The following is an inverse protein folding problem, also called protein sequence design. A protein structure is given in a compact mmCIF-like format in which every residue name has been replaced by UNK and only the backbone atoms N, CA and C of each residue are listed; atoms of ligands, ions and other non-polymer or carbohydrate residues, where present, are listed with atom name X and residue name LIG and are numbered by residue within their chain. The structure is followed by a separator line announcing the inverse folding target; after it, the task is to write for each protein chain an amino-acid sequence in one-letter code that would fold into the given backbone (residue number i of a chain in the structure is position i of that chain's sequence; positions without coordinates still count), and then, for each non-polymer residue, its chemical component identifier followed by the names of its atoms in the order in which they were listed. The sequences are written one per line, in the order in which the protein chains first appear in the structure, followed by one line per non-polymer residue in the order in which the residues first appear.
data_IF_812403567859
#
_entry.id   IF_812403567859
#
_cell.length_a   1.000
_cell.length_b   1.000
_cell.length_c   1.000
_cell.angle_alpha   90.00
_cell.angle_beta   90.00
_cell.angle_gamma   90.00
#
_symmetry.space_group_name_H-M   'P 1'
#
loop_
_entity.id
_entity.type
_entity.pdbx_description
1 polymer ?
#
# COMPACT_ATOMS: atom_id res chain seq x y z
N UNK A 1 20.99 -50.70 2.59
CA UNK A 1 20.80 -51.03 4.53
C UNK A 1 20.20 -49.87 4.98
N UNK A 2 19.04 -49.72 5.17
CA UNK A 2 18.38 -49.02 6.11
C UNK A 2 18.48 -48.70 7.75
N UNK A 3 18.21 -47.53 8.09
CA UNK A 3 18.29 -46.96 9.03
C UNK A 3 17.37 -45.68 8.72
N UNK A 4 16.05 -46.31 9.71
CA UNK A 4 15.04 -45.56 10.05
C UNK A 4 14.99 -44.74 11.49
N UNK A 5 15.15 -43.51 11.54
CA UNK A 5 14.97 -42.65 13.62
C UNK A 5 13.79 -42.86 13.49
N UNK A 6 13.53 -43.59 14.84
CA UNK A 6 12.15 -43.37 15.05
C UNK A 6 12.42 -42.60 16.19
N UNK A 7 11.34 -41.37 16.47
CA UNK A 7 11.09 -40.76 16.91
C UNK A 7 10.06 -40.83 18.19
N UNK A 8 10.29 -41.33 19.65
CA UNK A 8 8.99 -41.54 20.22
C UNK A 8 8.70 -40.42 20.69
N UNK A 9 7.18 -40.32 20.46
CA UNK A 9 6.02 -39.97 21.27
C UNK A 9 6.14 -40.22 23.11
N UNK A 10 6.38 -38.77 23.66
CA UNK A 10 5.52 -39.02 24.74
C UNK A 10 4.41 -38.48 24.72
N UNK A 11 3.06 -38.95 25.20
CA UNK A 11 1.93 -38.08 25.36
C UNK A 11 2.35 -37.78 27.02
N UNK A 12 2.25 -36.56 27.24
CA UNK A 12 1.72 -36.04 28.61
C UNK A 12 0.53 -35.65 28.73
N UNK A 13 -0.15 -36.64 29.69
CA UNK A 13 -1.95 -36.24 29.62
C UNK A 13 -1.63 -35.27 31.00
N UNK A 14 -2.28 -33.79 30.40
CA UNK A 14 -2.80 -33.15 31.45
C UNK A 14 -3.96 -33.32 31.93
N UNK A 15 -4.45 -32.96 33.22
CA UNK A 15 -5.47 -32.93 33.55
C UNK A 15 -6.74 -32.05 33.12
N UNK A 16 -7.57 -31.95 32.67
CA UNK A 16 -8.36 -31.11 32.44
C UNK A 16 -8.90 -30.12 33.76
N UNK A 17 -8.79 -29.58 34.24
CA UNK A 17 -9.50 -28.23 35.33
C UNK A 17 -10.72 -28.13 34.49
N UNK A 18 -11.67 -28.13 35.02
CA UNK A 18 -13.36 -28.09 34.97
C UNK A 18 -13.66 -26.78 35.40
N UNK A 19 -13.11 -25.87 34.62
CA UNK A 19 -13.52 -24.57 35.10
C UNK A 19 -15.47 -24.31 35.08
N UNK A 20 -15.94 -24.29 36.12
CA UNK A 20 -17.29 -24.11 35.73
C UNK A 20 -17.58 -22.21 34.95
N UNK A 21 -17.67 -22.38 34.10
CA UNK A 21 -18.44 -21.11 33.53
C UNK A 21 -19.84 -20.99 34.11
N UNK A 22 -19.86 -20.33 34.79
CA UNK A 22 -21.13 -19.77 35.60
C UNK A 22 -21.36 -18.47 34.44
N UNK A 23 -22.34 -18.20 33.86
CA UNK A 23 -22.93 -17.30 32.77
C UNK A 23 -22.83 -16.36 33.74
N UNK A 24 -22.17 -15.42 32.99
CA UNK A 24 -22.19 -13.96 33.92
C UNK A 24 -23.02 -13.39 32.88
N UNK A 25 -24.17 -13.07 33.70
CA UNK A 25 -25.62 -12.34 33.18
C UNK A 25 -25.03 -10.79 33.05
N UNK A 26 -24.63 -10.26 31.91
CA UNK A 26 -24.83 -9.10 31.42
C UNK A 26 -26.35 -8.46 31.84
N UNK A 27 -25.91 -7.34 32.53
CA UNK A 27 -27.04 -6.84 34.00
C UNK A 27 -27.89 -6.29 32.63
N UNK A 28 -28.95 -5.69 32.63
CA UNK A 28 -30.21 -5.56 32.17
C UNK A 28 -29.94 -4.13 32.79
N UNK A 29 -29.62 -3.16 32.16
CA UNK A 29 -29.44 -1.67 32.94
C UNK A 29 -30.67 -1.43 33.88
N UNK A 30 -30.73 -1.78 34.78
CA UNK A 30 -32.00 -1.11 35.90
C UNK A 30 -31.68 -0.06 36.83
N UNK A 31 -32.02 1.25 36.12
CA UNK A 31 -32.15 2.85 36.67
C UNK A 31 -33.00 3.24 37.26
N UNK A 32 -32.63 3.30 38.45
CA UNK A 32 -34.15 4.59 39.22
C UNK A 32 -33.51 5.95 39.32
N UNK A 33 -34.74 6.81 39.02
CA UNK A 33 -34.67 8.35 39.51
C UNK A 33 -34.48 8.57 40.20
N UNK A 34 -35.20 7.97 41.78
CA UNK A 34 -35.42 7.67 43.11
C UNK A 34 -35.65 6.64 44.16
N UNK A 35 -35.58 6.37 45.12
CA UNK A 35 -35.56 5.61 46.25
C UNK A 35 -37.06 5.19 46.09
N UNK A 36 -38.09 5.98 45.84
CA UNK A 36 -39.37 6.07 45.94
C UNK A 36 -39.91 5.34 44.64
N UNK A 37 -39.42 5.13 43.77
CA UNK A 37 -39.17 3.94 42.39
C UNK A 37 -38.45 2.53 42.67
N UNK A 38 -37.59 2.36 43.38
CA UNK A 38 -37.04 1.69 43.88
C UNK A 38 -37.89 0.64 44.49
N UNK A 39 -37.88 1.06 45.56
CA UNK A 39 -38.93 0.67 46.57
C UNK A 39 -40.71 0.29 45.93
N UNK A 40 -41.30 1.35 45.02
CA UNK A 40 -42.50 1.14 44.50
C UNK A 40 -41.98 -0.54 43.68
N UNK A 41 -41.15 -0.61 42.88
CA UNK A 41 -40.63 -1.92 42.10
C UNK A 41 -40.06 -3.12 42.92
N UNK A 42 -40.31 -2.92 43.98
CA UNK A 42 -39.55 -3.81 45.31
C UNK A 42 -38.36 -4.14 45.09
N UNK A 43 -37.62 -3.38 45.13
CA UNK A 43 -35.67 -3.18 45.31
C UNK A 43 -35.30 -2.51 46.57
N UNK A 44 -34.99 -2.76 47.31
CA UNK A 44 -34.31 -2.33 48.74
C UNK A 44 -33.03 -2.36 48.68
N UNK A 45 -32.09 -1.70 49.60
CA UNK A 45 -31.01 -1.92 49.98
C UNK A 45 -29.86 -2.81 49.29
N UNK A 46 -29.90 -1.46 47.80
CA UNK A 46 -28.60 -1.64 47.16
C UNK A 46 -27.68 -1.65 47.22
N UNK A 47 -26.82 -2.47 46.97
CA UNK A 47 -25.31 -2.19 47.51
C UNK A 47 -24.32 -1.56 46.03
N UNK A 48 -23.40 -1.14 46.66
CA UNK A 48 -22.19 -0.79 45.47
C UNK A 48 -22.40 -1.63 44.53
N UNK A 49 -22.32 -1.52 42.76
CA UNK A 49 -22.12 -2.74 42.61
C UNK A 49 -23.28 -3.23 41.64
N UNK A 50 -25.05 -3.45 42.73
CA UNK A 50 -25.68 -3.91 42.50
C UNK A 50 -26.56 -3.33 41.26
N UNK A 51 -27.25 -4.05 40.27
CA UNK A 51 -27.46 -3.53 39.14
C UNK A 51 -29.19 -2.60 39.90
N UNK A 52 -29.25 -1.83 39.42
CA UNK A 52 -30.17 -0.46 40.14
C UNK A 52 -29.22 0.18 41.21
N UNK A 53 -27.84 0.16 41.61
CA UNK A 53 -27.24 0.98 42.53
C UNK A 53 -27.26 2.26 41.61
N UNK A 54 -27.00 3.33 42.52
CA UNK A 54 -26.49 4.67 41.96
C UNK A 54 -25.90 5.81 42.87
N UNK A 55 -24.85 5.98 42.93
CA UNK A 55 -24.68 7.50 44.02
C UNK A 55 -25.44 8.34 44.70
N UNK A 56 -26.29 8.47 43.20
CA UNK A 56 -27.08 9.86 43.20
C UNK A 56 -28.72 9.08 44.43
N UNK A 57 -28.51 7.93 44.85
CA UNK A 57 -29.55 7.07 45.43
C UNK A 57 -29.18 6.95 46.63
N UNK A 58 -27.81 6.93 46.68
CA UNK A 58 -27.41 6.71 48.28
C UNK A 58 -27.19 7.92 48.63
N UNK A 59 -27.70 8.25 49.82
CA UNK A 59 -28.06 9.79 50.49
C UNK A 59 -27.01 9.68 51.08
N UNK A 60 -26.26 9.12 52.07
CA UNK A 60 -25.46 8.97 53.08
C UNK A 60 -24.21 8.51 52.77
N UNK A 61 -23.54 8.13 51.22
CA UNK A 61 -22.35 7.42 50.81
C UNK A 61 -22.13 6.15 51.47
N UNK A 62 -23.05 5.63 52.53
CA UNK A 62 -22.32 4.55 53.25
C UNK A 62 -22.00 3.13 52.49
N UNK A 63 -22.32 3.33 51.08
CA UNK A 63 -22.14 2.17 49.80
C UNK A 63 -23.64 1.47 49.92
N UNK A 64 -24.90 1.67 50.38
CA UNK A 64 -25.93 0.63 50.45
C UNK A 64 -27.39 2.23 49.85
N UNK A 65 -27.70 2.32 48.94
CA UNK A 65 -28.91 2.79 48.41
C UNK A 65 -30.18 2.28 48.68
N UNK A 66 -31.19 2.86 49.13
CA UNK A 66 -32.54 2.46 49.32
C UNK A 66 -32.47 1.80 50.28
N UNK A 67 -31.93 1.91 51.23
CA UNK A 67 -32.34 1.11 52.65
C UNK A 67 -34.10 1.20 52.94
N UNK A 68 -34.30 -0.60 53.06
CA UNK A 68 -35.87 -0.55 53.78
C UNK A 68 -35.97 0.14 54.54
N UNK A 69 -35.19 0.08 55.96
CA UNK A 69 -35.66 0.75 57.13
C UNK A 69 -35.75 3.04 56.45
N UNK A 70 -35.23 3.30 55.63
CA UNK A 70 -35.49 4.88 55.51
C UNK A 70 -36.96 4.73 54.52
N UNK A 71 -37.52 3.43 54.06
CA UNK A 71 -38.58 3.25 53.36
C UNK A 71 -40.46 4.05 54.01
N UNK A 72 -40.63 4.93 53.44
CA UNK A 72 -42.28 5.56 53.90
C UNK A 72 -42.76 4.41 54.24
N UNK A 73 -44.06 4.19 55.23
CA UNK A 73 -44.59 3.66 55.43
C UNK A 73 -45.85 2.63 54.16
N UNK A 74 -45.82 1.84 53.39
CA UNK A 74 -46.26 1.11 52.10
C UNK A 74 -45.36 1.86 50.77
N UNK A 75 -44.52 2.57 50.92
CA UNK A 75 -43.66 2.61 49.94
C UNK A 75 -42.84 1.22 49.29
N UNK A 76 -42.13 0.23 50.21
CA UNK A 76 -41.99 -0.85 49.72
C UNK A 76 -42.48 -1.73 49.04
N UNK A 77 -43.31 -2.21 47.68
CA UNK A 77 -44.06 -3.36 47.31
C UNK A 77 -43.17 -4.96 47.11
N UNK A 78 -43.24 -5.64 47.80
CA UNK A 78 -42.61 -7.24 47.92
C UNK A 78 -42.77 -7.54 46.64
N UNK A 79 -41.82 -8.09 45.75
CA UNK A 79 -42.14 -8.81 44.49
C UNK A 79 -43.15 -9.91 45.14
N UNK A 80 -44.12 -10.28 44.59
CA UNK A 80 -44.32 -12.00 44.89
C UNK A 80 -44.02 -12.77 43.43
N UNK A 81 -43.70 -13.96 44.21
CA UNK A 81 -43.43 -15.04 42.87
C UNK A 81 -44.67 -15.22 43.12
N UNK A 82 -44.98 -15.36 41.49
CA UNK A 82 -46.85 -16.02 40.87
C UNK A 82 -46.08 -16.77 39.68
N UNK A 83 -46.25 -18.17 39.93
CA UNK A 83 -46.52 -19.45 39.19
C UNK A 83 -47.45 -18.97 37.92
N UNK A 84 -47.49 -19.42 36.37
CA UNK A 84 -47.97 -19.49 35.35
C UNK A 84 -49.39 -20.42 35.38
N UNK A 85 -50.35 -19.34 35.00
CA UNK A 85 -51.69 -19.97 34.45
C UNK A 85 -52.00 -18.39 33.06
N UNK A 86 -52.32 -19.10 31.90
CA UNK A 86 -52.26 -18.46 30.96
C UNK A 86 -53.39 -17.21 30.73
N UNK A 87 -53.40 -16.35 30.72
CA UNK A 87 -54.25 -15.21 29.42
C UNK A 87 -53.46 -14.40 28.67
N UNK A 88 -53.52 -14.30 27.75
CA UNK A 88 -52.40 -13.56 26.54
C UNK A 88 -52.68 -12.27 27.03
N UNK A 89 -51.61 -11.74 27.35
CA UNK A 89 -50.55 -9.97 27.16
C UNK A 89 -49.31 -10.62 26.40
N UNK A 90 -48.71 -10.50 25.70
CA UNK A 90 -47.62 -10.77 24.68
C UNK A 90 -46.44 -9.79 25.48
N UNK A 91 -45.75 -10.73 26.69
CA UNK A 91 -44.55 -9.67 27.13
C UNK A 91 -43.96 -9.73 25.84
N UNK A 92 -43.42 -9.03 25.06
CA UNK A 92 -42.69 -8.62 24.15
C UNK A 92 -41.27 -8.58 23.86
N UNK A 93 -40.73 -9.73 24.28
CA UNK A 93 -39.21 -10.16 23.93
C UNK A 93 -38.48 -9.01 23.00
N UNK A 94 -37.67 -8.54 24.18
CA UNK A 94 -36.76 -7.63 23.72
C UNK A 94 -35.19 -8.06 23.63
N UNK A 95 -34.54 -7.62 22.82
CA UNK A 95 -32.67 -7.60 23.17
C UNK A 95 -32.38 -8.93 22.35
N UNK A 96 -31.15 -9.55 22.68
CA UNK A 96 -30.68 -10.64 22.24
C UNK A 96 -31.18 -12.01 22.56
N UNK A 97 -32.01 -12.77 21.35
CA UNK A 97 -32.24 -14.00 21.86
C UNK A 97 -31.86 -14.62 20.95
N UNK A 98 -31.70 -16.41 21.23
CA UNK A 98 -31.26 -17.40 20.32
C UNK A 98 -32.38 -18.51 20.43
N UNK A 99 -32.33 -18.86 19.24
CA UNK A 99 -33.46 -19.44 18.53
C UNK A 99 -33.28 -20.54 17.18
N UNK A 100 -33.37 -21.92 17.39
CA UNK A 100 -32.72 -22.99 16.68
C UNK A 100 -31.50 -22.84 16.43
N UNK A 101 -30.30 -22.31 17.53
CA UNK A 101 -29.25 -22.16 17.22
C UNK A 101 -28.67 -20.90 16.82
N UNK A 102 -29.87 -19.86 15.64
CA UNK A 102 -29.09 -18.31 15.21
C UNK A 102 -29.77 -17.70 16.39
N UNK A 103 -28.82 -16.32 16.74
CA UNK A 103 -28.87 -15.21 17.55
C UNK A 103 -29.91 -14.23 16.50
N UNK A 104 -30.84 -13.60 17.17
CA UNK A 104 -32.01 -12.73 16.59
C UNK A 104 -31.39 -11.75 17.47
N UNK A 105 -32.25 -10.48 16.89
CA UNK A 105 -32.25 -9.40 18.01
C UNK A 105 -33.79 -8.86 17.86
N UNK A 106 -33.92 -8.22 18.85
CA UNK A 106 -35.92 -7.56 18.85
C UNK A 106 -35.89 -6.18 19.20
N UNK A 107 -36.35 -5.55 19.09
CA UNK A 107 -36.36 -4.39 19.61
C UNK A 107 -37.23 -3.88 20.91
N UNK A 108 -37.48 -2.47 21.40
CA UNK A 108 -38.58 -2.37 22.19
C UNK A 108 -39.45 -2.96 22.40
N UNK A 109 -40.84 -2.69 20.93
CA UNK A 109 -41.60 -3.53 20.80
C UNK A 109 -41.69 -5.25 20.86
N UNK A 110 -40.68 -6.05 20.43
CA UNK A 110 -40.18 -7.40 20.44
C UNK A 110 -40.50 -7.82 18.67
N UNK A 111 -40.13 -6.27 17.87
CA UNK A 111 -39.90 -6.64 16.58
C UNK A 111 -38.93 -6.82 16.23
N UNK A 112 -38.64 -8.68 15.66
CA UNK A 112 -37.39 -8.73 15.04
C UNK A 112 -36.69 -7.71 14.12
N UNK A 113 -35.54 -7.31 14.35
CA UNK A 113 -34.39 -6.27 13.93
C UNK A 113 -33.28 -7.23 12.75
N UNK A 114 -34.21 -6.11 11.40
CA UNK A 114 -33.59 -7.47 10.00
C UNK A 114 -32.88 -6.15 9.26
N UNK A 115 -31.89 -6.46 8.23
CA UNK A 115 -30.76 -6.25 7.39
C UNK A 115 -30.54 -4.68 7.59
N UNK A 116 -29.96 -4.88 9.24
CA UNK A 116 -29.55 -3.70 9.76
C UNK A 116 -28.08 -4.03 11.13
N UNK A 117 -27.41 -3.20 11.50
CA UNK A 117 -26.25 -2.83 12.64
C UNK A 117 -27.09 -3.13 13.72
N UNK A 118 -27.10 -3.92 14.66
CA UNK A 118 -27.28 -3.67 16.06
C UNK A 118 -25.92 -3.38 16.55
N UNK A 119 -25.19 -2.46 17.60
CA UNK A 119 -23.80 -2.49 18.15
C UNK A 119 -22.65 -3.15 17.14
N UNK A 120 -22.15 -4.15 17.29
CA UNK A 120 -21.10 -4.66 16.52
C UNK A 120 -21.52 -5.77 15.37
N UNK A 121 -22.81 -6.09 15.55
CA UNK A 121 -23.43 -6.98 15.01
C UNK A 121 -24.23 -7.26 13.49
N UNK A 122 -24.52 -7.83 12.97
CA UNK A 122 -25.41 -7.59 11.74
C UNK A 122 -26.41 -8.78 11.69
N UNK A 123 -27.67 -8.10 11.93
CA UNK A 123 -29.22 -9.11 11.29
C UNK A 123 -29.33 -8.82 9.92
N UNK A 124 -29.29 -10.22 9.24
CA UNK A 124 -29.67 -10.17 7.71
C UNK A 124 -30.95 -10.26 7.67
N UNK A 125 -31.39 -10.70 6.69
CA UNK A 125 -32.91 -10.26 6.34
C UNK A 125 -34.05 -11.49 7.20
N UNK A 126 -33.72 -12.17 7.30
CA UNK A 126 -34.23 -13.38 8.06
C UNK A 126 -34.24 -13.39 9.67
N UNK A 127 -33.21 -12.24 10.16
CA UNK A 127 -33.31 -11.99 11.49
C UNK A 127 -32.12 -12.39 11.93
N UNK A 128 -31.56 -13.64 11.36
CA UNK A 128 -30.52 -13.95 12.09
C UNK A 128 -29.59 -13.19 11.97
N UNK A 129 -28.24 -13.25 13.08
CA UNK A 129 -26.98 -12.57 12.97
C UNK A 129 -26.19 -13.40 12.34
N UNK A 130 -25.42 -12.16 11.36
CA UNK A 130 -24.63 -12.92 10.50
C UNK A 130 -23.17 -13.57 11.38
N UNK A 131 -22.78 -14.23 10.95
CA UNK A 131 -21.47 -15.50 11.52
C UNK A 131 -20.84 -15.87 10.59
N UNK A 132 -19.35 -15.41 10.82
CA UNK A 132 -18.11 -16.17 9.67
C UNK A 132 -18.59 -15.86 8.54
N UNK A 133 -19.33 -15.27 8.03
CA UNK A 133 -19.57 -14.42 6.65
C UNK A 133 -19.44 -12.91 6.53
N UNK A 134 -19.40 -13.07 4.71
CA UNK A 134 -18.91 -11.08 4.21
C UNK A 134 -20.52 -10.70 3.86
N UNK A 135 -20.85 -9.65 4.48
CA UNK A 135 -22.03 -8.70 4.43
C UNK A 135 -21.85 -7.65 3.32
N UNK A 136 -22.65 -7.66 2.68
CA UNK A 136 -22.35 -6.11 1.81
C UNK A 136 -23.28 -5.75 2.33
N UNK A 137 -23.50 -3.89 2.65
CA UNK A 137 -23.93 -3.14 3.32
C UNK A 137 -24.40 -1.76 2.29
N UNK A 138 -25.63 -2.53 1.65
CA UNK A 138 -26.03 -1.20 0.47
C UNK A 138 -26.15 0.76 1.17
N UNK A 139 -26.49 0.49 2.51
CA UNK A 139 -26.13 2.08 3.05
C UNK A 139 -25.19 2.31 3.29
N UNK A 140 -24.06 1.82 3.52
CA UNK A 140 -22.63 2.29 3.62
C UNK A 140 -22.07 1.82 2.54
N UNK A 141 -22.60 1.51 1.34
CA UNK A 141 -21.74 1.07 0.47
C UNK A 141 -20.71 -0.08 0.47
N UNK A 142 -20.24 -0.39 1.33
CA UNK A 142 -19.08 -1.63 2.00
C UNK A 142 -19.55 -2.86 2.25
N UNK A 143 -18.40 -3.45 1.92
CA UNK A 143 -18.39 -5.23 2.71
C UNK A 143 -17.47 -5.36 3.92
N UNK A 144 -18.42 -5.92 4.72
CA UNK A 144 -17.79 -6.21 5.95
C UNK A 144 -17.81 -7.57 6.22
N UNK A 145 -16.66 -8.30 6.99
CA UNK A 145 -16.81 -9.36 7.63
C UNK A 145 -17.07 -9.61 8.97
N UNK A 146 -17.91 -10.97 9.36
CA UNK A 146 -18.73 -10.87 10.56
C UNK A 146 -17.64 -12.39 11.40
N UNK A 147 -17.09 -12.24 12.06
CA UNK A 147 -16.27 -13.03 12.83
C UNK A 147 -17.10 -14.08 13.35
N UNK A 148 -16.50 -15.06 14.00
CA UNK A 148 -17.54 -16.44 14.47
C UNK A 148 -18.08 -16.16 16.00
N UNK A 149 -17.74 -14.49 16.26
CA UNK A 149 -18.38 -13.77 17.77
C UNK A 149 -19.67 -13.30 17.10
N UNK A 150 -20.05 -13.57 15.79
CA UNK A 150 -20.78 -12.49 15.11
C UNK A 150 -20.51 -10.96 15.43
N UNK A 151 -18.92 -10.53 16.04
CA UNK A 151 -18.65 -9.21 15.83
C UNK A 151 -18.23 -8.80 14.54
N UNK A 152 -18.33 -7.79 14.03
CA UNK A 152 -17.92 -7.00 12.43
C UNK A 152 -15.72 -7.20 13.08
N UNK A 153 -14.93 -8.00 11.51
CA UNK A 153 -13.65 -7.49 11.85
C UNK A 153 -13.42 -5.94 11.70
N UNK A 154 -12.49 -5.62 12.08
CA UNK A 154 -11.36 -4.04 12.19
C UNK A 154 -10.29 -4.45 12.00
N UNK A 155 -9.36 -3.19 11.54
CA UNK A 155 -7.98 -3.22 11.67
C UNK A 155 -7.36 -4.84 11.52
N UNK A 156 -8.14 -5.21 10.10
CA UNK A 156 -7.23 -6.77 10.88
C UNK A 156 -7.34 -7.41 9.23
N UNK A 157 -7.20 -8.12 8.88
CA UNK A 157 -6.99 -8.97 7.96
C UNK A 157 -7.97 -10.49 7.79
N UNK A 158 -8.28 -10.53 7.01
CA UNK A 158 -9.43 -11.51 6.42
C UNK A 158 -8.90 -12.52 5.19
N UNK A 159 -7.98 -13.65 5.46
CA UNK A 159 -7.57 -13.80 3.96
C UNK A 159 -6.57 -12.69 3.15
N UNK A 160 -7.32 -12.79 1.90
CA UNK A 160 -6.35 -11.92 1.36
C UNK A 160 -6.84 -10.41 1.59
N UNK A 161 -8.05 -10.06 2.15
CA UNK A 161 -8.82 -9.25 2.07
C UNK A 161 -8.45 -8.03 3.81
N UNK A 162 -8.21 -6.40 3.95
CA UNK A 162 -7.87 -5.77 4.71
C UNK A 162 -9.49 -5.44 5.34
N UNK A 163 -9.50 -5.47 6.53
CA UNK A 163 -10.61 -4.68 7.27
C UNK A 163 -10.15 -3.38 7.83
N UNK A 164 -10.53 -1.82 7.69
CA UNK A 164 -10.05 -0.86 8.04
C UNK A 164 -10.64 -0.70 9.50
N UNK A 165 -10.52 0.46 9.94
CA UNK A 165 -10.83 0.83 11.60
C UNK A 165 -12.06 0.88 11.75
N UNK A 166 -13.02 1.19 10.94
CA UNK A 166 -14.11 1.12 10.61
C UNK A 166 -15.33 -0.10 9.72
N UNK A 167 -14.32 -1.05 10.38
CA UNK A 167 -15.11 -2.41 9.38
C UNK A 167 -15.08 -2.51 7.85
N UNK A 168 -15.10 -1.47 7.40
CA UNK A 168 -15.00 -1.55 5.54
C UNK A 168 -13.91 -2.29 5.42
N UNK A 169 -14.40 -3.29 4.53
CA UNK A 169 -13.40 -3.92 3.52
C UNK A 169 -12.32 -2.31 2.40
N UNK A 170 -11.12 -2.46 2.69
CA UNK A 170 -10.51 -1.92 2.23
C UNK A 170 -10.35 -2.43 0.32
N UNK A 171 -10.87 -1.49 -1.02
CA UNK A 171 -10.80 -1.84 -1.75
C UNK A 171 -10.05 -0.35 -2.75
N UNK A 172 -8.94 -0.97 -4.06
CA UNK A 172 -8.23 0.34 -4.47
C UNK A 172 -7.70 1.19 -3.92
N UNK A 173 -6.97 1.09 -3.19
CA UNK A 173 -6.63 1.56 -1.84
C UNK A 173 -5.69 1.28 -1.17
N UNK A 174 -4.88 2.17 -0.57
CA UNK A 174 -3.39 2.05 0.57
C UNK A 174 -3.95 1.90 1.85
N UNK A 175 -3.07 0.96 2.42
CA UNK A 175 -3.79 0.36 3.68
C UNK A 175 -2.30 0.66 4.71
N UNK A 176 -2.20 1.32 5.98
CA UNK A 176 -1.27 1.45 6.53
C UNK A 176 -1.78 -0.05 7.81
N UNK A 177 -0.73 -0.95 7.84
CA UNK A 177 -1.20 -1.65 9.41
C UNK A 177 -0.29 -1.54 10.43
N UNK A 178 -0.62 -0.86 11.13
CA UNK A 178 0.66 -0.73 13.02
C UNK A 178 0.88 -2.09 12.80
N UNK A 179 0.39 -2.55 12.95
CA UNK A 179 0.58 -4.15 13.83
C UNK A 179 1.74 -4.56 13.09
N UNK A 180 1.85 -4.70 11.75
CA UNK A 180 3.03 -4.89 10.73
C UNK A 180 3.83 -4.13 10.41
N UNK A 181 3.43 -2.24 10.79
CA UNK A 181 4.12 -1.70 10.67
C UNK A 181 4.71 -1.35 9.12
N UNK A 182 3.55 -1.62 8.01
CA UNK A 182 3.82 -1.73 6.66
C UNK A 182 2.40 -1.01 6.01
N UNK A 183 3.06 -0.29 4.78
CA UNK A 183 1.97 -0.59 3.80
C UNK A 183 1.98 -1.63 2.83
N UNK A 184 0.28 -1.81 2.31
CA UNK A 184 -0.26 -2.49 1.50
C UNK A 184 -1.18 -1.45 0.53
N UNK A 185 -1.41 -2.54 -0.42
CA UNK A 185 -1.98 -1.50 -1.47
C UNK A 185 -3.56 -2.70 -1.76
N UNK A 186 -5.11 -2.57 -1.57
CA UNK A 186 -5.64 -3.51 -1.66
C UNK A 186 -6.36 -3.14 -3.49
N UNK A 187 -6.46 -4.32 -4.40
CA UNK A 187 -6.81 -3.74 -5.80
C UNK A 187 -8.22 -3.68 -5.22
N UNK A 188 -8.61 -3.27 -6.54
CA UNK A 188 -10.25 -3.46 -7.43
C UNK A 188 -10.68 -4.08 -6.46
N UNK A 189 -10.57 -5.31 -6.70
CA UNK A 189 -11.17 -6.85 -6.21
C UNK A 189 -11.16 -6.96 -4.57
N UNK A 190 -10.62 -5.61 -4.13
CA UNK A 190 -10.27 -5.78 -2.52
C UNK A 190 -9.19 -6.99 -2.35
N UNK A 191 -8.65 -7.98 -2.49
CA UNK A 191 -6.97 -8.35 -2.35
C UNK A 191 -5.94 -7.99 -2.47
N UNK A 192 -5.12 -7.76 -1.61
CA UNK A 192 -3.91 -7.85 -1.65
C UNK A 192 -2.91 -7.43 -2.48
N UNK A 193 -2.12 -6.57 -2.82
CA UNK A 193 -1.06 -7.05 -4.42
C UNK A 193 -0.18 -7.07 -3.61
N UNK A 194 0.40 -8.24 -4.81
CA UNK A 194 1.52 -8.63 -4.31
C UNK A 194 2.82 -8.78 -5.64
N UNK A 195 3.96 -8.92 -5.62
CA UNK A 195 5.40 -8.95 -6.46
C UNK A 195 4.82 -8.59 -7.40
N UNK A 196 4.00 -7.45 -7.09
CA UNK A 196 3.73 -6.03 -8.42
C UNK A 196 3.87 -4.49 -8.03
N UNK A 197 3.96 -3.98 -9.07
CA UNK A 197 4.29 -2.73 -8.77
C UNK A 197 2.48 -2.10 -8.89
N UNK A 198 2.51 -0.65 -7.86
CA UNK A 198 1.56 -0.21 -8.14
C UNK A 198 1.86 1.49 -7.86
N UNK A 199 1.78 2.01 -8.78
CA UNK A 199 2.12 3.18 -9.65
C UNK A 199 3.67 3.29 -9.33
N UNK A 200 4.64 4.02 -8.39
CA UNK A 200 5.93 4.02 -8.13
C UNK A 200 6.86 3.22 -7.31
N UNK A 201 5.35 2.48 -6.71
CA UNK A 201 5.44 0.90 -5.32
C UNK A 201 5.94 0.35 -5.44
N UNK A 202 6.33 -1.26 -4.96
CA UNK A 202 6.59 -1.92 -4.94
C UNK A 202 6.53 -2.78 -4.33
N UNK A 203 5.27 -3.87 -4.32
CA UNK A 203 4.70 -4.60 -3.68
C UNK A 203 5.09 -6.00 -3.09
N UNK A 204 6.14 -6.63 -2.13
CA UNK A 204 6.62 -7.40 -1.88
C UNK A 204 5.72 -8.91 -2.06
N UNK A 205 6.43 -10.24 -2.10
CA UNK A 205 5.54 -11.72 -1.64
C UNK A 205 4.82 -11.74 -0.74
N UNK A 206 4.93 -11.01 0.32
CA UNK A 206 3.97 -10.73 1.32
C UNK A 206 3.17 -9.58 1.52
N UNK A 207 3.13 -8.82 0.38
CA UNK A 207 1.91 -7.70 0.31
C UNK A 207 2.58 -6.43 0.91
N UNK A 208 3.47 -6.50 1.66
CA UNK A 208 4.01 -5.30 1.99
C UNK A 208 4.94 -4.74 1.15
N UNK A 209 4.82 -2.94 1.37
CA UNK A 209 5.41 -2.04 0.44
C UNK A 209 6.84 -2.20 0.69
N UNK A 210 7.65 -2.66 -0.29
CA UNK A 210 9.07 -2.26 0.09
C UNK A 210 9.26 -1.03 0.12
N UNK A 211 9.88 -0.26 1.03
CA UNK A 211 11.03 0.64 1.52
C UNK A 211 12.27 1.17 1.70
N UNK A 212 13.32 1.63 1.53
CA UNK A 212 14.79 1.61 2.28
C UNK A 212 15.34 0.80 1.41
N UNK A 213 14.69 -0.26 0.59
CA UNK A 213 15.40 -1.37 -0.02
C UNK A 213 15.86 -1.79 -1.40
N UNK A 214 16.04 -2.75 -1.86
CA UNK A 214 16.54 -3.24 -3.20
C UNK A 214 15.70 -4.37 -2.79
N UNK A 215 15.01 -4.24 -4.95
CA UNK A 215 14.09 -5.47 -5.08
C UNK A 215 14.53 -6.19 -6.17
N UNK A 216 14.00 -7.46 -6.18
CA UNK A 216 14.34 -8.01 -7.82
C UNK A 216 12.83 -8.43 -8.61
N UNK A 217 12.68 -7.57 -9.23
CA UNK A 217 11.85 -7.78 -10.00
C UNK A 217 12.25 -9.09 -11.20
N UNK A 218 11.48 -10.08 -10.98
CA UNK A 218 11.50 -11.08 -12.31
C UNK A 218 11.09 -11.31 -13.19
N UNK A 219 9.90 -10.96 -13.69
CA UNK A 219 9.19 -9.99 -14.97
C UNK A 219 10.27 -9.29 -15.82
N UNK A 220 10.69 -7.97 -15.05
CA UNK A 220 11.98 -6.80 -15.87
C UNK A 220 13.16 -7.78 -15.67
N UNK A 221 13.56 -8.74 -15.06
CA UNK A 221 14.80 -9.28 -15.05
C UNK A 221 15.88 -8.45 -14.61
N UNK A 222 15.43 -7.50 -13.37
CA UNK A 222 16.46 -6.21 -13.05
C UNK A 222 16.25 -6.31 -11.30
N UNK A 223 17.25 -5.38 -10.94
CA UNK A 223 17.15 -4.70 -9.58
C UNK A 223 16.74 -3.99 -9.83
N UNK A 224 15.49 -2.93 -8.70
CA UNK A 224 15.51 -1.84 -8.53
C UNK A 224 15.55 -1.00 -6.89
N UNK A 225 16.16 -0.43 -6.88
CA UNK A 225 15.97 0.25 -5.36
C UNK A 225 14.77 1.38 -5.11
N UNK A 226 14.10 1.12 -4.09
CA UNK A 226 12.96 1.93 -3.19
C UNK A 226 13.39 2.59 -2.34
N UNK A 227 12.96 4.35 -2.38
CA UNK A 227 13.70 4.95 -1.36
C UNK A 227 12.61 4.83 0.06
N UNK A 228 13.24 5.56 1.03
CA UNK A 228 12.43 5.75 2.34
C UNK A 228 11.16 5.97 2.18
N UNK A 229 10.36 6.67 1.22
CA UNK A 229 9.29 7.36 1.22
C UNK A 229 8.58 5.70 0.08
N UNK A 230 9.59 4.96 -0.22
CA UNK A 230 8.46 3.56 -0.78
C UNK A 230 8.65 3.81 -2.08
N UNK A 231 9.02 5.03 -2.86
CA UNK A 231 8.66 5.42 -4.41
C UNK A 231 10.57 4.32 -4.84
N UNK A 232 10.17 4.14 -6.03
CA UNK A 232 11.11 3.81 -6.68
C UNK A 232 12.60 4.75 -6.83
N UNK A 233 13.94 4.34 -7.22
CA UNK A 233 15.21 5.49 -7.33
C UNK A 233 15.18 5.56 -9.10
N UNK A 234 14.98 6.02 -9.95
CA UNK A 234 15.75 6.37 -11.03
C UNK A 234 16.31 8.20 -11.12
N UNK A 235 17.45 7.89 -12.23
CA UNK A 235 18.46 8.73 -12.58
C UNK A 235 19.30 9.22 -11.85
N UNK A 236 20.07 8.32 -10.78
CA UNK A 236 20.17 8.80 -9.51
C UNK A 236 21.71 7.73 -8.64
N UNK A 237 22.30 7.86 -8.01
CA UNK A 237 22.33 6.61 -7.70
C UNK A 237 22.35 6.28 -6.32
N UNK A 238 22.71 4.93 -6.17
CA UNK A 238 22.39 4.55 -4.40
C UNK A 238 23.61 3.36 -4.14
N UNK A 239 24.26 4.08 -3.30
CA UNK A 239 26.09 3.93 -3.49
C UNK A 239 26.48 3.45 -4.20
N UNK A 240 27.63 2.23 -4.66
CA UNK A 240 27.70 2.16 -5.85
C UNK A 240 27.17 2.08 -7.09
N UNK A 241 25.75 1.73 -6.92
CA UNK A 241 24.90 1.04 -7.90
C UNK A 241 23.69 2.88 -8.76
N UNK A 242 24.19 2.75 -10.01
CA UNK A 242 23.34 3.27 -10.67
C UNK A 242 22.01 3.24 -11.50
N UNK A 243 21.21 3.69 -10.56
CA UNK A 243 19.50 3.30 -11.29
C UNK A 243 18.82 4.54 -12.40
N UNK A 244 18.55 3.81 -13.25
CA UNK A 244 18.29 4.32 -15.01
C UNK A 244 17.44 5.02 -14.99
N UNK A 245 16.56 5.59 -15.99
CA UNK A 245 15.63 6.61 -15.84
C UNK A 245 13.82 5.59 -15.98
N UNK A 246 14.68 4.85 -15.61
CA UNK A 246 13.12 3.73 -16.03
C UNK A 246 13.31 2.98 -14.34
N UNK A 247 14.47 3.37 -13.45
CA UNK A 247 14.45 2.82 -12.16
C UNK A 247 15.35 1.06 -12.17
N UNK A 248 15.32 0.89 -13.48
CA UNK A 248 16.52 -0.26 -13.14
C UNK A 248 17.37 -0.42 -12.97
N UNK A 249 18.91 -0.63 -11.90
CA UNK A 249 19.80 -0.74 -11.93
C UNK A 249 20.51 -1.19 -13.25
N UNK A 250 21.43 -0.24 -13.09
CA UNK A 250 22.57 -0.52 -14.77
C UNK A 250 23.71 -1.13 -14.77
N UNK A 251 23.63 -2.17 -15.39
CA UNK A 251 24.83 -3.25 -15.41
C UNK A 251 25.64 -2.66 -16.76
N UNK A 252 27.04 -3.11 -17.07
CA UNK A 252 27.76 -3.57 -18.06
C UNK A 252 27.88 -1.72 -18.98
N UNK A 253 27.48 -1.00 -18.50
CA UNK A 253 27.42 0.08 -19.23
C UNK A 253 27.75 1.56 -18.70
N UNK A 254 27.80 2.52 -19.58
CA UNK A 254 28.27 4.08 -18.76
C UNK A 254 26.91 4.59 -18.59
N UNK A 255 27.28 5.52 -17.30
CA UNK A 255 25.99 5.70 -17.16
C UNK A 255 26.25 7.65 -16.07
N UNK A 256 24.95 8.33 -16.01
CA UNK A 256 24.79 9.35 -15.15
C UNK A 256 25.59 10.04 -16.51
N UNK A 257 24.90 10.56 -17.76
CA UNK A 257 25.87 11.50 -18.58
C UNK A 257 27.23 10.90 -19.48
N UNK A 258 27.36 9.57 -19.00
CA UNK A 258 28.55 8.92 -19.55
C UNK A 258 29.64 9.42 -19.15
N UNK A 259 29.79 9.71 -17.40
CA UNK A 259 30.90 9.99 -16.42
C UNK A 259 31.39 8.65 -16.02
N UNK A 260 30.93 7.28 -15.58
CA UNK A 260 31.23 6.50 -15.09
C UNK A 260 30.53 4.76 -15.79
N UNK A 261 31.34 4.23 -15.55
CA UNK A 261 31.32 2.90 -16.37
C UNK A 261 30.94 1.92 -14.51
N UNK A 262 29.93 1.73 -14.95
CA UNK A 262 29.66 -0.01 -14.24
C UNK A 262 29.61 -0.90 -14.15
N UNK A 263 30.38 -2.20 -13.39
CA UNK A 263 30.98 -3.48 -13.89
C UNK A 263 29.16 -4.08 -14.69
N UNK A 264 29.45 -5.16 -14.56
CA UNK A 264 28.60 -6.76 -15.29
C UNK A 264 27.67 -6.70 -13.80
N UNK A 265 28.55 -6.58 -12.19
CA UNK A 265 27.92 -6.46 -11.12
C UNK A 265 27.01 -5.78 -10.80
N UNK A 266 27.10 -4.47 -11.94
CA UNK A 266 26.25 -3.03 -11.65
C UNK A 266 27.06 -2.18 -11.10
N UNK A 267 28.20 -2.73 -10.27
CA UNK A 267 28.90 -1.68 -9.14
C UNK A 267 29.66 -0.95 -9.59
N UNK A 268 29.72 0.56 -9.00
CA UNK A 268 31.11 1.36 -9.85
C UNK A 268 31.93 1.41 -8.73
N UNK A 269 33.83 1.35 -8.96
CA UNK A 269 33.97 0.93 -8.33
C UNK A 269 35.50 2.33 -8.36
N UNK A 270 34.80 2.99 -7.41
CA UNK A 270 35.98 4.30 -6.53
C UNK A 270 37.02 3.69 -6.67
N UNK A 271 38.32 4.52 -7.29
CA UNK A 271 39.40 4.38 -7.33
C UNK A 271 40.25 3.31 -8.13
N UNK A 272 39.15 2.60 -9.45
CA UNK A 272 39.53 2.54 -10.96
C UNK A 272 39.22 2.82 -11.88
N UNK A 273 39.23 4.01 -11.52
CA UNK A 273 39.75 5.20 -12.32
C UNK A 273 40.63 6.36 -12.08
N UNK A 274 41.44 5.38 -12.22
CA UNK A 274 43.27 6.37 -12.10
C UNK A 274 44.12 5.42 -12.65
N UNK A 275 44.54 4.23 -12.95
CA UNK A 275 45.43 3.19 -13.88
C UNK A 275 44.69 2.72 -14.80
N UNK A 276 44.14 3.28 -15.73
CA UNK A 276 43.98 2.94 -16.98
C UNK A 276 44.88 4.00 -17.74
N UNK A 277 46.45 4.34 -17.69
CA UNK A 277 46.93 4.75 -18.04
C UNK A 277 48.59 4.05 -18.13
N UNK A 278 48.24 2.82 -18.81
CA UNK A 278 49.42 2.07 -19.46
C UNK A 278 49.35 1.81 -21.09
N UNK A 279 50.45 2.29 -21.47
CA UNK A 279 50.28 2.34 -22.58
C UNK A 279 50.57 0.73 -23.30
N UNK A 280 49.32 0.35 -24.28
CA UNK A 280 48.99 -0.51 -25.53
C UNK A 280 47.80 -0.92 -25.18
N UNK A 281 46.78 -0.51 -25.90
CA UNK A 281 45.72 -0.54 -27.05
C UNK A 281 44.83 0.34 -27.87
N UNK A 282 45.29 0.28 -29.31
CA UNK A 282 44.47 0.69 -30.05
C UNK A 282 42.88 0.68 -30.09
N UNK A 283 42.44 0.02 -29.48
CA UNK A 283 41.14 -0.42 -29.22
C UNK A 283 40.03 0.12 -28.11
N UNK A 284 40.85 0.92 -27.19
CA UNK A 284 40.26 1.75 -25.68
C UNK A 284 40.09 3.10 -26.05
N UNK A 285 40.50 3.38 -26.93
CA UNK A 285 40.18 5.09 -26.83
C UNK A 285 39.62 5.01 -27.94
N UNK A 286 39.32 4.36 -28.93
CA UNK A 286 38.06 4.27 -30.14
C UNK A 286 36.96 3.71 -29.66
N UNK A 287 36.43 2.87 -28.99
CA UNK A 287 35.46 2.97 -27.96
C UNK A 287 34.92 3.57 -27.27
N UNK A 288 35.86 4.51 -26.34
CA UNK A 288 35.55 5.43 -25.77
C UNK A 288 34.86 6.17 -26.04
N UNK A 289 35.69 7.00 -27.43
CA UNK A 289 35.36 7.79 -28.26
C UNK A 289 33.65 7.44 -29.29
N UNK A 290 33.63 6.30 -29.21
CA UNK A 290 32.36 6.10 -30.17
C UNK A 290 31.17 6.05 -29.02
N UNK A 291 31.48 5.71 -27.94
CA UNK A 291 30.04 5.84 -26.72
C UNK A 291 30.08 7.53 -26.47
N UNK A 292 30.90 8.60 -26.53
CA UNK A 292 30.51 9.62 -26.64
C UNK A 292 30.01 10.22 -27.59
N UNK A 293 30.16 9.25 -28.81
CA UNK A 293 29.49 9.84 -30.28
C UNK A 293 27.89 9.32 -30.31
N UNK A 294 28.03 8.42 -29.63
CA UNK A 294 26.45 7.84 -29.08
C UNK A 294 25.85 8.37 -28.57
N UNK A 295 25.92 9.38 -27.36
CA UNK A 295 25.39 10.07 -26.13
C UNK A 295 25.07 11.24 -26.90
N UNK A 296 26.47 12.12 -27.46
CA UNK A 296 26.11 13.28 -28.49
C UNK A 296 24.74 13.33 -29.04
N UNK A 297 25.18 12.22 -29.96
CA UNK A 297 23.59 12.07 -31.42
C UNK A 297 22.75 11.91 -30.33
N UNK A 298 22.55 11.45 -29.10
CA UNK A 298 21.20 10.67 -28.78
C UNK A 298 21.18 12.27 -28.02
N UNK A 299 21.30 13.42 -27.35
CA UNK A 299 20.85 14.19 -26.84
C UNK A 299 20.94 15.28 -27.90
N UNK A 300 21.70 15.90 -28.68
CA UNK A 300 22.01 17.32 -29.46
C UNK A 300 21.81 16.38 -30.99
N UNK A 301 21.33 15.35 -31.49
CA UNK A 301 21.39 15.42 -32.72
C UNK A 301 22.39 15.52 -33.59
N UNK A 302 23.78 15.90 -33.59
CA UNK A 302 24.57 16.24 -34.45
C UNK A 302 24.95 15.70 -35.32
N UNK A 303 25.63 16.98 -36.39
CA UNK A 303 25.98 16.25 -37.58
C UNK A 303 27.57 15.71 -37.18
N UNK A 304 27.70 14.83 -38.64
CA UNK A 304 29.47 14.13 -38.53
C UNK A 304 30.53 15.31 -38.12
N UNK A 305 30.17 16.45 -38.88
CA UNK A 305 31.12 17.12 -38.51
C UNK A 305 31.38 17.95 -37.16
N UNK A 306 29.69 18.31 -36.93
CA UNK A 306 30.37 18.87 -35.44
C UNK A 306 30.17 17.73 -34.30
N UNK A 307 29.93 16.21 -34.35
CA UNK A 307 30.44 15.59 -33.46
C UNK A 307 31.80 15.21 -33.51
N UNK A 308 32.77 15.20 -34.42
CA UNK A 308 34.36 15.29 -34.62
C UNK A 308 35.30 16.30 -33.57
N UNK A 309 34.45 17.75 -34.16
CA UNK A 309 34.98 18.68 -33.48
C UNK A 309 35.21 18.61 -32.34
N UNK A 310 33.99 18.49 -31.97
CA UNK A 310 33.42 17.95 -30.20
C UNK A 310 34.12 17.12 -29.61
N UNK A 311 34.82 15.74 -30.25
CA UNK A 311 35.63 14.49 -29.38
C UNK A 311 36.76 14.80 -30.03
N UNK A 312 37.41 16.05 -30.71
CA UNK A 312 38.53 15.97 -30.51
C UNK A 312 38.81 17.86 -29.84
N UNK A 313 37.88 18.25 -29.17
CA UNK A 313 37.79 19.49 -28.55
C UNK A 313 38.79 19.34 -27.39
N UNK A 314 39.21 20.67 -26.89
CA UNK A 314 39.94 20.78 -24.99
C UNK A 314 38.92 20.07 -24.44
N UNK A 315 37.45 19.91 -24.55
CA UNK A 315 37.09 19.45 -23.71
C UNK A 315 37.16 17.76 -23.71
N UNK A 316 36.67 16.99 -24.87
CA UNK A 316 36.93 15.71 -25.09
C UNK A 316 38.23 15.00 -24.98
N UNK A 317 39.18 15.95 -25.70
CA UNK A 317 40.79 15.79 -26.31
C UNK A 317 40.93 14.46 -26.91
N UNK A 318 39.80 13.34 -27.40
CA UNK A 318 39.94 12.29 -28.29
C UNK A 318 41.15 12.91 -29.31
N UNK A 319 42.01 11.57 -29.32
CA UNK A 319 42.62 11.41 -30.84
C UNK A 319 42.10 11.64 -31.87
N UNK A 320 42.62 12.71 -33.25
CA UNK A 320 41.96 12.86 -34.57
C UNK A 320 41.71 11.02 -34.87
N UNK A 321 41.97 10.21 -35.01
CA UNK A 321 41.90 8.71 -34.90
C UNK A 321 40.91 7.79 -34.78
N UNK A 322 40.83 8.06 -33.36
CA UNK A 322 39.86 7.70 -32.10
C UNK A 322 38.46 8.83 -33.04
N UNK A 323 38.35 9.58 -32.46
CA UNK A 323 37.26 10.46 -33.03
C UNK A 323 37.24 9.70 -34.71
N UNK A 324 37.53 10.37 -35.64
CA UNK A 324 37.33 9.52 -36.58
C UNK A 324 36.61 8.36 -36.98
N UNK A 325 37.73 7.38 -36.18
CA UNK A 325 36.80 6.24 -36.30
C UNK A 325 35.06 6.49 -35.40
N UNK A 326 34.79 7.12 -34.48
CA UNK A 326 33.70 6.97 -33.52
C UNK A 326 32.25 7.59 -34.66
N UNK A 327 32.98 8.86 -35.35
CA UNK A 327 31.91 9.33 -36.17
C UNK A 327 31.55 8.09 -37.43
N UNK A 328 32.48 7.25 -37.94
CA UNK A 328 32.79 6.03 -38.92
C UNK A 328 31.45 4.85 -38.32
N UNK A 329 31.63 4.48 -37.16
CA UNK A 329 31.00 3.36 -36.87
C UNK A 329 30.04 4.04 -35.64
N UNK A 330 29.83 5.26 -35.94
CA UNK A 330 28.26 6.03 -35.09
C UNK A 330 27.18 5.31 -35.76
N UNK A 331 26.74 5.00 -37.11
CA UNK A 331 25.83 4.60 -37.84
C UNK A 331 24.31 5.39 -37.48
N UNK A 332 24.96 6.75 -37.70
CA UNK A 332 23.99 7.74 -36.91
C UNK A 332 22.59 8.31 -38.54
N UNK A 333 21.33 7.94 -38.20
CA UNK A 333 20.78 9.18 -39.34
C UNK A 333 21.04 10.49 -39.70
N UNK A 334 22.10 10.81 -39.88
CA UNK A 334 22.40 12.27 -40.08
C UNK A 334 21.19 12.97 -41.20
N UNK A 335 20.24 12.36 -41.69
CA UNK A 335 18.72 12.98 -42.50
C UNK A 335 18.10 13.82 -41.23
N UNK A 336 17.42 12.37 -40.32
CA UNK A 336 16.79 12.67 -39.47
C UNK A 336 17.57 13.28 -38.35
N UNK A 337 18.78 13.44 -38.04
CA UNK A 337 19.07 14.56 -37.15
C UNK A 337 19.43 16.55 -37.62
N UNK A 338 19.47 16.74 -38.89
CA UNK A 338 19.34 17.96 -39.84
C UNK A 338 17.67 18.12 -39.34
N UNK A 339 16.94 17.51 -40.03
CA UNK A 339 15.38 17.24 -39.87
C UNK A 339 15.12 18.17 -38.16
N UNK A 340 15.61 17.05 -36.92
CA UNK A 340 15.29 17.66 -35.93
C UNK A 340 15.59 18.81 -35.37
N UNK A 341 17.09 19.76 -36.01
CA UNK A 341 17.28 20.61 -35.42
C UNK A 341 16.96 21.52 -36.12
N UNK A 342 16.67 21.13 -37.53
CA UNK A 342 15.84 22.50 -38.53
C UNK A 342 14.13 22.34 -37.47
N UNK A 343 13.63 21.76 -37.39
CA UNK A 343 12.01 22.21 -37.02
C UNK A 343 12.58 22.57 -35.15
N UNK A 344 13.69 22.33 -34.60
CA UNK A 344 14.20 22.82 -33.35
C UNK A 344 14.06 24.32 -33.17
N UNK A 345 15.13 24.67 -34.43
CA UNK A 345 15.21 26.00 -34.44
C UNK A 345 13.72 26.85 -35.77
N UNK A 346 13.11 26.39 -36.29
CA UNK A 346 11.79 26.73 -36.67
C UNK A 346 11.02 26.97 -35.42
N UNK A 347 10.88 26.57 -34.50
CA UNK A 347 10.14 26.57 -32.98
C UNK A 347 10.30 27.40 -32.31
N UNK A 348 11.97 27.51 -32.22
CA UNK A 348 12.22 28.35 -31.19
C UNK A 348 13.00 30.05 -31.59
N UNK A 349 13.08 29.94 -32.94
CA UNK A 349 13.46 31.10 -33.48
C UNK A 349 12.44 31.51 -34.72
N UNK A 350 11.85 30.85 -35.12
CA UNK A 350 10.94 30.89 -36.45
C UNK A 350 11.64 31.67 -38.18
N UNK A 351 12.51 30.81 -37.91
CA UNK A 351 13.59 30.81 -38.90
C UNK A 351 12.96 30.35 -40.01
N UNK A 352 12.54 30.88 -41.07
CA UNK A 352 12.65 30.86 -42.74
C UNK A 352 14.14 29.66 -43.49
N UNK A 353 13.06 28.65 -44.48
CA UNK A 353 13.69 27.62 -45.23
C UNK A 353 15.21 27.86 -45.18
N UNK A 354 15.58 29.12 -46.07
CA UNK A 354 16.78 29.72 -46.00
C UNK A 354 17.72 30.23 -45.29
N UNK A 355 17.52 30.67 -44.24
CA UNK A 355 17.84 30.96 -43.06
C UNK A 355 18.07 29.52 -42.31
N UNK A 356 17.23 28.25 -42.65
CA UNK A 356 17.87 27.46 -41.80
C UNK A 356 18.80 26.47 -42.28
N UNK A 357 18.64 26.60 -43.73
CA UNK A 357 19.49 26.07 -44.75
C UNK A 357 21.31 26.34 -43.87
N UNK A 358 21.39 27.64 -44.16
CA UNK A 358 22.34 28.55 -43.69
C UNK A 358 22.75 28.00 -42.58
N UNK A 359 22.49 28.03 -41.57
CA UNK A 359 22.36 27.64 -39.89
C UNK A 359 22.31 26.34 -39.98
N UNK A 360 21.90 25.01 -40.83
CA UNK A 360 22.17 23.57 -40.45
C UNK A 360 23.76 23.83 -41.40
N UNK A 361 23.96 23.87 -42.31
CA UNK A 361 25.16 24.04 -42.98
C UNK A 361 26.40 24.98 -42.58
N UNK A 362 26.27 25.72 -41.57
CA UNK A 362 27.02 26.76 -40.70
C UNK A 362 28.25 25.44 -40.40
N UNK A 363 29.80 26.81 -40.08
CA UNK A 363 30.38 26.39 -39.28
C UNK A 363 30.24 25.40 -37.88
N UNK A 364 29.37 26.06 -36.84
CA UNK A 364 28.68 25.70 -35.75
C UNK A 364 27.97 23.97 -36.10
N UNK A 365 27.04 24.21 -36.78
CA UNK A 365 26.48 22.79 -37.26
C UNK A 365 26.98 21.80 -37.54
N UNK A 366 27.19 22.15 -39.15
CA UNK A 366 27.93 21.29 -40.15
C UNK A 366 27.50 19.85 -40.35
N UNK A 367 25.97 19.97 -41.08
CA UNK A 367 25.58 19.19 -41.90
C UNK A 367 26.31 19.36 -43.56
N UNK A 368 26.09 18.81 -43.78
CA UNK A 368 26.01 18.44 -45.39
C UNK A 368 25.27 19.37 -45.87
N UNK A 369 25.09 20.19 -47.37
CA UNK A 369 23.69 20.27 -47.97
C UNK A 369 22.98 19.40 -48.24
N UNK A 370 23.00 18.08 -48.70
CA UNK A 370 22.28 16.94 -48.99
C UNK A 370 21.52 16.76 -48.00
N UNK A 371 21.57 16.85 -46.43
CA UNK A 371 21.29 16.41 -45.22
C UNK A 371 20.19 17.83 -44.96
N UNK A 372 21.17 19.12 -44.94
CA UNK A 372 20.68 20.46 -44.92
C UNK A 372 18.66 19.87 -45.66
N UNK A 373 18.98 20.07 -47.10
CA UNK A 373 18.07 20.38 -48.21
C UNK A 373 17.05 19.00 -47.92
N UNK A 374 17.40 17.90 -47.49
CA UNK A 374 16.46 16.79 -46.92
C UNK A 374 15.49 17.59 -45.83
N UNK A 375 16.08 18.03 -44.70
CA UNK A 375 15.64 18.58 -43.07
C UNK A 375 14.44 19.52 -44.12
N UNK A 376 14.73 20.56 -44.96
CA UNK A 376 13.76 21.67 -45.46
C UNK A 376 12.54 21.21 -46.13
N UNK A 377 12.87 20.13 -46.91
CA UNK A 377 12.48 19.70 -47.81
C UNK A 377 11.04 18.38 -47.15
N UNK A 378 11.55 18.03 -45.65
CA UNK A 378 10.41 17.06 -45.02
C UNK A 378 9.99 17.94 -43.57
N UNK A 379 10.41 19.70 -43.82
CA UNK A 379 10.37 20.07 -42.30
C UNK A 379 8.86 20.08 -42.11
N UNK A 380 7.73 20.53 -42.91
CA UNK A 380 6.16 20.37 -42.70
C UNK A 380 5.45 18.91 -42.63
N UNK A 381 6.30 18.28 -43.16
CA UNK A 381 5.83 16.63 -42.82
C UNK A 381 5.62 16.50 -41.39
#
# INVERSE_FOLDING_TARGET
MNKRLFLKMSLATLPVLALFSQPVLAEENIHFSSCKEAWANGYSDLHEGDPGYSAKLDRDHDGVACELKNAPKGAFKAKQATAAQTNTTSSTTSGWVKQDGAWYYFDGNGNPVKNTWQGSYYLKADGKMAQSEWIYDDSYQAWYYLKSDGSYAYSTWQGAYYLKSNGKMAKGEWVYDSSYQAWYYLKSDGSYARNAWQGNYYLKSDGKMAKGEWVYDATYQAWYYLKSDGSYAYSTWQGNYYLKSNGKMAVNEWVDGGRYYVGADGVWKEGQASTAFSSNDSNSEYSAALGKAKSYNSLFHMSKKRMYRQLTSDFDKFSNDAAQYAVDHLEADYKYNALFNAKNYRKLFNMSKSRLINQLTSSIDGFTEEEANYAINHLDD
#
